data_IF_579744520035
#
_entry.id   IF_579744520035
#
_cell.length_a   1.000
_cell.length_b   1.000
_cell.length_c   1.000
_cell.angle_alpha   90.00
_cell.angle_beta   90.00
_cell.angle_gamma   90.00
#
_symmetry.space_group_name_H-M   'P 1'
#
loop_
_entity.id
_entity.type
_entity.pdbx_description
1 polymer ?
#
# COMPACT_ATOMS: atom_id res chain seq x y z
N UNK A 1 22.63 -1.55 -5.79
CA UNK A 1 22.48 -2.18 -6.55
C UNK A 1 22.40 -3.34 -6.66
N UNK A 2 22.03 -4.18 -4.98
CA UNK A 2 21.41 -5.27 -4.55
C UNK A 2 19.72 -5.31 -4.94
N UNK A 3 18.95 -3.76 -4.60
CA UNK A 3 17.92 -4.14 -4.61
C UNK A 3 17.20 -3.40 -6.17
N UNK A 4 18.33 -2.71 -6.96
CA UNK A 4 17.37 -2.58 -8.53
C UNK A 4 17.89 -4.14 -8.84
N UNK A 5 18.17 -5.03 -9.09
CA UNK A 5 18.61 -6.12 -9.09
C UNK A 5 17.39 -7.11 -8.77
N UNK A 6 17.11 -7.08 -7.48
CA UNK A 6 15.93 -7.31 -6.97
C UNK A 6 14.34 -7.19 -7.37
N UNK A 7 14.83 -5.93 -7.59
CA UNK A 7 13.16 -5.82 -8.81
C UNK A 7 13.45 -6.08 -10.16
N UNK A 8 14.61 -5.42 -10.60
CA UNK A 8 14.37 -6.71 -12.15
C UNK A 8 14.25 -7.72 -11.97
N UNK A 9 14.88 -8.73 -11.04
CA UNK A 9 14.56 -10.03 -10.82
C UNK A 9 12.96 -10.26 -10.81
N UNK A 10 12.26 -9.69 -9.59
CA UNK A 10 10.64 -9.75 -9.79
C UNK A 10 10.09 -9.26 -10.53
N UNK A 11 10.43 -8.05 -11.45
CA UNK A 11 9.43 -7.88 -12.56
C UNK A 11 9.56 -9.03 -13.96
N UNK A 12 10.37 -9.27 -14.00
CA UNK A 12 11.43 -9.84 -15.41
C UNK A 12 10.79 -11.14 -14.99
N UNK A 13 10.23 -11.74 -13.88
CA UNK A 13 9.76 -12.96 -13.95
C UNK A 13 8.04 -13.41 -13.34
N UNK A 14 7.86 -11.79 -13.34
CA UNK A 14 6.34 -11.54 -12.86
C UNK A 14 5.78 -11.82 -13.78
N UNK A 15 4.47 -13.26 -14.17
CA UNK A 15 3.24 -12.90 -15.11
C UNK A 15 2.45 -11.67 -15.40
N UNK A 16 2.33 -10.93 -16.33
CA UNK A 16 1.30 -9.98 -16.75
C UNK A 16 0.01 -9.81 -15.69
N UNK A 17 -0.42 -8.44 -15.08
CA UNK A 17 -1.19 -8.46 -14.44
C UNK A 17 -1.94 -7.22 -14.74
N UNK A 18 -3.25 -7.10 -14.85
CA UNK A 18 -3.84 -5.90 -15.22
C UNK A 18 -3.27 -4.78 -14.22
N UNK A 19 -3.23 -5.00 -13.07
CA UNK A 19 -2.91 -3.97 -11.85
C UNK A 19 -1.32 -3.96 -11.36
N UNK A 20 -0.59 -4.23 -12.20
CA UNK A 20 1.01 -4.52 -11.98
C UNK A 20 1.61 -3.73 -13.15
N UNK A 21 2.53 -2.35 -12.66
CA UNK A 21 3.43 -2.48 -13.91
C UNK A 21 3.93 -2.84 -14.30
N UNK A 22 3.83 -3.05 -16.00
CA UNK A 22 4.94 -3.86 -16.78
C UNK A 22 6.08 -3.48 -17.12
N UNK A 23 7.08 -4.35 -16.83
CA UNK A 23 8.39 -3.90 -17.10
C UNK A 23 8.40 -4.85 -18.74
N UNK A 24 8.85 -3.52 -19.35
CA UNK A 24 8.67 -3.42 -21.06
C UNK A 24 10.53 -3.78 -21.80
N UNK A 25 11.52 -3.55 -20.48
CA UNK A 25 12.53 -3.68 -21.14
C UNK A 25 13.21 -2.94 -19.70
N UNK A 26 14.98 -3.47 -19.87
CA UNK A 26 16.06 -2.61 -18.90
C UNK A 26 17.02 -2.73 -19.97
N UNK A 27 18.07 -1.67 -19.18
CA UNK A 27 19.63 -1.49 -19.89
C UNK A 27 20.33 -1.65 -18.31
N UNK A 28 21.48 -2.07 -19.01
CA UNK A 28 22.67 -2.52 -17.68
C UNK A 28 23.84 -1.45 -18.36
N UNK A 29 23.90 -0.04 -17.72
CA UNK A 29 25.02 0.72 -17.86
C UNK A 29 25.97 0.38 -17.09
N UNK A 30 27.50 0.56 -17.35
CA UNK A 30 28.61 0.01 -16.71
C UNK A 30 29.63 0.92 -16.64
N UNK A 31 29.84 2.07 -17.31
CA UNK A 31 30.51 2.82 -17.16
C UNK A 31 29.99 4.90 -17.15
N UNK A 32 30.73 5.19 -15.46
CA UNK A 32 31.92 4.98 -14.99
C UNK A 32 31.18 4.28 -13.46
N UNK A 33 30.02 3.82 -13.67
CA UNK A 33 29.21 3.19 -12.30
C UNK A 33 28.37 2.15 -12.67
N UNK A 34 27.65 1.14 -11.94
CA UNK A 34 27.17 0.16 -12.49
C UNK A 34 25.62 0.85 -12.28
N UNK A 35 24.98 0.97 -13.32
CA UNK A 35 23.26 1.35 -13.15
C UNK A 35 22.33 -0.11 -14.00
N UNK A 36 21.44 -0.18 -13.12
CA UNK A 36 20.02 -1.22 -14.31
C UNK A 36 19.27 0.28 -14.66
N UNK A 37 18.71 0.71 -15.67
CA UNK A 37 17.77 1.27 -16.01
C UNK A 37 16.59 0.36 -16.42
N UNK A 38 15.06 0.43 -15.64
CA UNK A 38 14.12 -0.26 -16.41
C UNK A 38 12.70 0.54 -16.71
N UNK A 39 13.14 0.19 -18.04
CA UNK A 39 11.65 0.88 -19.09
C UNK A 39 10.09 -0.02 -18.45
N UNK A 40 9.56 0.71 -17.82
CA UNK A 40 7.93 0.52 -17.69
C UNK A 40 7.34 1.00 -17.84
N UNK A 41 5.85 0.56 -18.24
CA UNK A 41 4.51 0.73 -19.07
C UNK A 41 4.12 2.23 -18.45
N UNK A 42 4.05 3.43 -19.08
CA UNK A 42 3.67 4.08 -18.96
C UNK A 42 2.22 4.39 -18.26
N UNK A 43 2.25 5.33 -17.16
CA UNK A 43 1.06 5.49 -16.42
C UNK A 43 0.93 7.37 -16.19
N UNK A 44 -0.28 7.87 -17.06
CA UNK A 44 -0.22 9.09 -17.10
C UNK A 44 -1.02 9.96 -16.35
N UNK A 45 -1.88 8.97 -15.48
CA UNK A 45 -2.96 9.65 -14.56
C UNK A 45 -1.66 10.30 -13.20
N UNK A 46 -0.47 10.46 -12.58
CA UNK A 46 0.11 9.91 -11.39
C UNK A 46 0.16 9.58 -10.77
N UNK A 47 0.26 9.48 -9.72
CA UNK A 47 0.24 8.89 -8.35
C UNK A 47 -1.05 9.08 -8.00
N UNK A 48 -1.79 7.56 -7.30
CA UNK A 48 -2.90 7.27 -6.38
C UNK A 48 -3.08 8.75 -5.64
N UNK A 49 -2.12 9.69 -4.45
CA UNK A 49 -2.37 10.73 -4.45
C UNK A 49 -2.60 11.82 -5.02
N UNK A 50 -1.91 11.80 -6.26
CA UNK A 50 -2.41 13.05 -7.26
C UNK A 50 -3.61 13.03 -7.49
N UNK A 51 -4.16 11.81 -7.86
CA UNK A 51 -5.45 11.77 -8.06
C UNK A 51 -6.57 11.81 -6.94
N UNK A 52 -6.49 11.28 -6.00
CA UNK A 52 -7.13 11.81 -5.16
C UNK A 52 -7.44 12.92 -4.73
N UNK A 53 -6.49 13.76 -4.55
CA UNK A 53 -6.41 15.23 -4.26
C UNK A 53 -6.76 15.84 -5.71
N UNK A 54 -6.19 15.74 -6.94
CA UNK A 54 -7.07 16.48 -8.11
C UNK A 54 -8.47 16.66 -8.64
N UNK A 55 -8.94 15.43 -7.66
CA UNK A 55 -10.15 15.08 -8.54
C UNK A 55 -11.12 14.71 -7.43
N UNK A 56 -12.49 15.02 -6.69
CA UNK A 56 -13.46 15.01 -6.65
C UNK A 56 -13.77 13.12 -6.78
N UNK A 57 -13.84 11.82 -6.15
CA UNK A 57 -14.00 10.75 -5.99
C UNK A 57 -15.55 10.23 -6.01
N UNK A 58 -16.17 9.62 -6.62
CA UNK A 58 -17.48 9.29 -6.31
C UNK A 58 -16.90 7.50 -5.71
N UNK A 59 -18.06 7.22 -4.80
CA UNK A 59 -17.69 6.00 -3.89
C UNK A 59 -17.57 5.08 -5.28
N UNK A 60 -18.13 4.71 -5.99
CA UNK A 60 -17.90 3.91 -6.87
C UNK A 60 -16.62 3.47 -7.56
N UNK A 61 -15.87 5.03 -8.12
CA UNK A 61 -14.30 4.70 -8.47
C UNK A 61 -13.79 4.49 -7.18
N UNK A 62 -13.91 5.05 -6.25
CA UNK A 62 -13.09 4.23 -5.07
C UNK A 62 -13.40 3.09 -4.62
N UNK A 63 -14.27 2.20 -4.68
CA UNK A 63 -14.56 0.56 -4.64
C UNK A 63 -13.51 -0.02 -5.47
N UNK A 64 -13.47 0.59 -6.98
CA UNK A 64 -12.98 0.22 -8.03
C UNK A 64 -11.62 -0.03 -8.08
N UNK A 65 -11.27 0.98 -7.47
CA UNK A 65 -9.27 1.16 -6.96
C UNK A 65 -8.83 0.47 -6.22
N UNK A 66 -10.02 0.09 -4.92
CA UNK A 66 -9.81 -0.93 -3.81
C UNK A 66 -9.76 -2.27 -4.40
N UNK A 67 -10.68 -2.45 -5.22
CA UNK A 67 -10.82 -3.73 -5.86
C UNK A 67 -9.31 -4.39 -6.37
N UNK A 68 -9.08 -2.92 -7.19
CA UNK A 68 -7.97 -3.40 -8.38
C UNK A 68 -6.44 -3.54 -7.20
N UNK A 69 -6.70 -2.78 -6.39
CA UNK A 69 -5.61 -2.75 -5.25
C UNK A 69 -5.15 -4.43 -4.90
N UNK A 70 -6.77 -4.45 -4.08
CA UNK A 70 -6.60 -6.02 -3.36
C UNK A 70 -6.51 -7.02 -4.88
N UNK A 71 -7.00 -7.04 -6.07
CA UNK A 71 -6.74 -8.01 -6.93
C UNK A 71 -5.10 -8.42 -7.37
N UNK A 72 -4.27 -7.02 -7.30
CA UNK A 72 -2.94 -7.33 -7.53
C UNK A 72 -2.12 -7.49 -6.04
N UNK A 73 -2.25 -7.31 -5.11
CA UNK A 73 -1.83 -7.71 -3.81
C UNK A 73 -2.16 -9.21 -3.40
N UNK A 74 -3.24 -9.62 -4.25
CA UNK A 74 -3.79 -11.52 -4.06
C UNK A 74 -3.07 -11.77 -4.87
N UNK A 75 -2.78 -11.42 -6.11
CA UNK A 75 -1.90 -11.80 -6.95
C UNK A 75 -0.36 -12.02 -6.11
N UNK A 76 0.00 -11.04 -5.85
CA UNK A 76 1.62 -10.80 -5.75
C UNK A 76 1.71 -12.19 -4.48
N UNK A 77 0.64 -12.13 -3.69
CA UNK A 77 0.83 -12.93 -2.51
C UNK A 77 0.53 -14.74 -2.88
N UNK A 78 -0.19 -14.80 -4.34
CA UNK A 78 -0.11 -16.41 -4.64
C UNK A 78 1.14 -16.47 -4.91
N UNK A 79 2.09 -15.70 -5.79
CA UNK A 79 3.25 -15.84 -6.39
C UNK A 79 4.43 -16.20 -4.84
N UNK A 80 3.96 -15.82 -3.82
CA UNK A 80 4.87 -16.02 -2.98
C UNK A 80 5.85 -14.39 -2.49
N UNK A 81 5.62 -13.22 -3.45
CA UNK A 81 6.11 -12.01 -3.54
C UNK A 81 5.04 -11.33 -2.36
N UNK A 82 5.85 -10.54 -1.78
CA UNK A 82 5.37 -9.34 -0.36
C UNK A 82 5.97 -7.92 -0.78
N UNK A 83 5.43 -6.79 -0.95
CA UNK A 83 5.51 -5.50 -1.80
C UNK A 83 6.21 -4.67 -0.70
N UNK A 84 5.92 -5.03 0.32
CA UNK A 84 6.27 -4.02 1.48
C UNK A 84 6.39 -2.75 2.00
N UNK A 85 6.27 -1.86 0.89
CA UNK A 85 6.32 -1.10 0.29
C UNK A 85 4.86 -0.49 -0.42
N UNK A 86 3.62 -1.08 0.16
CA UNK A 86 2.88 -0.26 -0.50
C UNK A 86 1.92 0.85 -0.04
N UNK A 87 1.96 2.03 -0.63
CA UNK A 87 1.70 3.62 0.08
C UNK A 87 1.43 4.13 -1.11
N UNK A 88 0.78 5.84 -1.10
CA UNK A 88 0.53 6.19 -2.81
C UNK A 88 1.18 6.44 -3.73
N UNK A 89 2.68 6.43 -2.84
CA UNK A 89 4.01 6.76 -3.88
C UNK A 89 3.69 5.72 -5.26
N UNK A 90 3.40 4.26 -4.60
CA UNK A 90 3.88 3.35 -5.51
C UNK A 90 2.79 2.60 -6.02
N UNK A 91 1.42 3.27 -5.69
CA UNK A 91 0.20 2.95 -6.82
C UNK A 91 -0.07 4.78 -7.68
N UNK A 92 -0.01 3.57 -9.00
CA UNK A 92 0.43 4.59 -10.13
C UNK A 92 -1.59 4.88 -10.62
N UNK A 93 -1.77 5.66 -11.55
CA UNK A 93 -3.14 5.76 -12.75
C UNK A 93 -2.82 5.88 -14.16
N UNK A 94 -2.87 4.80 -14.57
CA UNK A 94 -2.52 4.34 -16.21
C UNK A 94 -2.92 5.66 -16.73
N UNK A 95 -4.47 6.35 -16.40
CA UNK A 95 -5.25 7.36 -17.13
C UNK A 95 -5.65 7.76 -16.28
N UNK A 96 -5.83 9.12 -16.54
CA UNK A 96 -7.07 10.14 -15.48
C UNK A 96 -8.89 10.05 -16.49
N UNK A 97 -9.08 8.86 -16.60
CA UNK A 97 -10.54 8.23 -17.16
C UNK A 97 -11.52 8.36 -15.71
N UNK A 98 -12.76 8.04 -16.22
CA UNK A 98 -13.88 8.17 -15.41
C UNK A 98 -13.74 6.84 -14.14
N UNK A 99 -13.04 5.93 -14.84
CA UNK A 99 -12.91 4.93 -14.85
C UNK A 99 -11.17 4.46 -14.50
N UNK A 100 -10.19 4.82 -13.45
CA UNK A 100 -9.05 4.88 -14.11
C UNK A 100 -8.51 3.37 -13.38
N UNK A 101 -7.35 2.79 -14.14
CA UNK A 101 -6.80 1.82 -14.01
C UNK A 101 -5.40 2.02 -12.60
N UNK A 102 -5.77 1.31 -11.73
CA UNK A 102 -4.45 1.40 -10.63
C UNK A 102 -3.27 0.30 -11.02
N UNK A 103 -2.15 0.75 -10.72
CA UNK A 103 -0.88 0.17 -11.36
C UNK A 103 -0.26 0.10 -10.18
N UNK A 104 0.28 -1.31 -9.29
CA UNK A 104 1.39 -1.27 -8.59
C UNK A 104 2.43 -1.15 -8.62
N UNK A 105 3.34 0.03 -8.58
CA UNK A 105 4.71 -0.05 -8.96
C UNK A 105 5.54 -0.12 -7.97
N UNK A 106 7.16 0.25 -8.26
CA UNK A 106 8.18 -0.01 -7.14
C UNK A 106 8.26 -1.25 -6.55
N UNK A 107 9.13 -2.16 -6.98
CA UNK A 107 9.18 -3.69 -6.11
C UNK A 107 10.58 -3.60 -5.55
N UNK A 108 11.18 -2.47 -5.44
CA UNK A 108 12.62 -2.39 -4.74
C UNK A 108 12.72 -2.76 -3.67
N UNK A 109 11.56 -2.85 -2.64
CA UNK A 109 11.79 -3.70 -1.50
C UNK A 109 11.05 -5.13 -1.62
N UNK A 110 10.62 -5.50 -2.52
CA UNK A 110 9.66 -6.64 -2.64
C UNK A 110 10.66 -7.88 -2.59
N UNK A 111 10.22 -8.67 -2.00
CA UNK A 111 10.73 -10.32 -2.08
C UNK A 111 10.01 -11.38 -2.30
N UNK A 112 10.45 -12.41 -2.37
CA UNK A 112 9.41 -13.88 -2.61
C UNK A 112 10.26 -14.55 -0.71
N UNK A 113 9.12 -14.73 -0.53
CA UNK A 113 8.70 -15.20 1.22
C UNK A 113 10.16 -16.66 1.51
N UNK A 114 9.92 -17.31 0.40
CA UNK A 114 10.96 -18.45 0.58
C UNK A 114 12.63 -18.14 1.12
N UNK A 115 13.02 -16.54 0.92
CA UNK A 115 14.13 -16.16 0.54
C UNK A 115 14.10 -15.00 1.53
N UNK A 116 13.42 -15.05 2.67
CA UNK A 116 13.58 -14.24 3.99
C UNK A 116 14.18 -14.89 5.22
N UNK A 117 15.86 -14.36 5.01
CA UNK A 117 16.43 -14.97 5.54
C UNK A 117 16.24 -13.98 7.09
N UNK A 118 15.88 -14.48 8.00
CA UNK A 118 15.74 -13.80 9.52
C UNK A 118 16.33 -12.14 9.94
N UNK A 119 17.95 -12.69 9.74
CA UNK A 119 19.15 -12.00 10.09
C UNK A 119 19.64 -10.50 8.62
N UNK A 120 18.71 -10.60 7.42
CA UNK A 120 18.94 -9.96 6.42
C UNK A 120 18.38 -8.74 5.95
N UNK A 121 17.35 -9.53 7.76
CA UNK A 121 15.56 -7.83 7.14
C UNK A 121 16.35 -6.68 7.94
N UNK A 122 17.62 -6.34 8.51
CA UNK A 122 17.63 -5.31 9.25
C UNK A 122 18.07 -3.67 8.28
N UNK A 123 18.58 -4.48 6.67
CA UNK A 123 18.71 -3.02 5.92
C UNK A 123 17.29 -2.72 5.16
N UNK A 124 16.68 -3.36 5.60
CA UNK A 124 15.52 -2.57 4.39
C UNK A 124 14.67 -1.27 5.10
N UNK A 125 15.52 -0.70 5.83
CA UNK A 125 14.93 0.33 6.88
C UNK A 125 15.62 1.89 6.79
N UNK A 126 16.75 1.86 5.93
CA UNK A 126 17.70 2.70 5.06
C UNK A 126 17.20 4.11 4.07
N UNK A 127 16.07 3.11 3.71
CA UNK A 127 15.93 4.63 2.82
C UNK A 127 14.60 5.57 2.60
N UNK A 128 14.32 5.71 3.43
CA UNK A 128 13.27 6.58 3.98
C UNK A 128 13.63 7.78 5.39
N UNK A 129 14.56 8.59 4.97
CA UNK A 129 15.34 9.55 6.29
C UNK A 129 14.34 10.73 5.99
N UNK A 130 13.91 11.02 5.49
CA UNK A 130 12.59 12.11 4.87
C UNK A 130 11.89 11.71 5.35
N UNK A 131 11.00 10.78 5.55
CA UNK A 131 8.93 10.73 5.03
C UNK A 131 8.79 9.67 7.13
N UNK A 132 7.75 10.29 7.77
CA UNK A 132 7.04 9.37 8.60
C UNK A 132 6.73 8.09 7.99
N UNK A 133 6.72 7.22 8.27
CA UNK A 133 6.39 5.61 8.26
C UNK A 133 4.36 5.40 8.31
N UNK A 134 3.76 6.22 7.55
CA UNK A 134 2.36 6.45 7.66
C UNK A 134 1.70 5.27 7.17
N UNK A 135 2.31 4.38 6.61
CA UNK A 135 2.19 2.67 6.04
C UNK A 135 2.76 1.82 6.69
N UNK A 136 3.63 1.87 7.52
CA UNK A 136 4.28 0.83 8.08
C UNK A 136 3.11 0.08 8.94
N UNK A 137 3.45 -1.67 9.31
CA UNK A 137 2.93 -1.76 10.27
C UNK A 137 3.44 -2.06 11.20
N UNK A 138 2.58 -2.27 12.58
CA UNK A 138 3.42 -2.26 13.97
C UNK A 138 4.62 -3.41 14.37
N UNK A 139 4.52 -5.00 13.16
CA UNK A 139 5.51 -5.38 13.60
C UNK A 139 6.31 -5.34 12.55
N UNK A 140 6.42 -4.20 11.58
CA UNK A 140 7.87 -3.94 10.69
C UNK A 140 8.39 -3.31 11.46
N UNK A 141 8.16 -2.26 13.03
CA UNK A 141 8.87 -1.62 13.48
C UNK A 141 9.43 -2.15 15.11
N UNK A 142 9.03 -3.54 15.16
CA UNK A 142 9.74 -4.14 16.13
C UNK A 142 10.88 -5.02 15.73
N UNK A 143 11.59 -5.31 16.66
CA UNK A 143 12.89 -5.92 16.81
C UNK A 143 13.03 -7.14 15.88
N UNK A 144 13.56 -7.82 15.11
CA UNK A 144 13.30 -8.86 14.04
C UNK A 144 12.52 -8.71 13.08
N UNK A 145 11.55 -7.28 12.97
CA UNK A 145 11.14 -6.83 11.71
C UNK A 145 10.19 -8.26 10.78
N UNK A 146 9.35 -8.67 11.11
CA UNK A 146 8.44 -9.45 10.76
C UNK A 146 7.75 -9.08 9.26
N UNK A 147 8.35 -9.04 8.45
CA UNK A 147 8.39 -8.61 6.77
C UNK A 147 6.70 -9.83 6.14
N UNK A 148 5.90 -10.77 6.76
CA UNK A 148 5.05 -11.67 6.46
C UNK A 148 4.14 -11.15 5.18
N UNK A 149 3.39 -11.60 4.32
CA UNK A 149 2.52 -10.74 3.86
C UNK A 149 1.21 -9.79 4.10
N UNK A 150 1.52 -9.92 5.65
CA UNK A 150 0.61 -9.30 6.32
C UNK A 150 0.52 -8.16 6.60
N UNK A 151 2.13 -7.84 6.49
CA UNK A 151 2.32 -6.49 6.37
C UNK A 151 1.84 -5.37 5.07
N UNK A 152 1.87 -5.95 3.75
CA UNK A 152 1.04 -5.20 2.98
C UNK A 152 -0.57 -5.51 2.99
N UNK A 153 -1.60 -6.52 4.26
CA UNK A 153 -2.65 -6.22 3.82
C UNK A 153 -2.52 -4.81 5.20
N UNK A 154 -1.84 -4.63 6.21
CA UNK A 154 -2.05 -3.26 7.16
C UNK A 154 -1.96 -2.09 6.25
N UNK A 155 -0.97 -2.12 5.17
CA UNK A 155 -0.86 -1.18 4.64
C UNK A 155 -1.81 -0.49 3.45
N UNK A 156 -2.44 -1.79 2.74
CA UNK A 156 -3.88 -1.71 2.15
C UNK A 156 -5.00 -1.20 2.91
N UNK A 157 -5.06 -1.64 4.13
CA UNK A 157 -6.42 -1.45 4.96
C UNK A 157 -6.31 0.08 5.35
N UNK A 158 -4.96 0.62 5.59
CA UNK A 158 -4.43 2.49 5.81
C UNK A 158 -4.79 2.71 4.09
N UNK A 159 -4.55 2.64 3.17
CA UNK A 159 -5.15 2.85 1.93
C UNK A 159 -6.07 2.86 1.57
N UNK A 160 -6.86 2.07 1.77
CA UNK A 160 -8.56 1.80 1.64
C UNK A 160 -9.58 3.14 2.62
N UNK A 161 -8.85 3.24 4.39
CA UNK A 161 -9.41 4.02 4.95
C UNK A 161 -8.83 5.27 4.32
N UNK A 162 -7.87 5.63 3.84
CA UNK A 162 -7.53 6.96 3.94
C UNK A 162 -7.99 7.53 2.17
N UNK A 163 -8.45 6.52 1.11
CA UNK A 163 -9.04 7.30 0.31
C UNK A 163 -10.93 7.16 0.76
N UNK A 164 -11.54 6.54 1.19
CA UNK A 164 -13.03 6.28 1.90
C UNK A 164 -12.96 7.86 2.34
N UNK A 165 -12.15 7.98 3.50
CA UNK A 165 -12.56 9.54 4.23
C UNK A 165 -11.72 10.32 3.95
N UNK A 166 -10.95 10.52 2.89
CA UNK A 166 -10.17 11.64 2.13
C UNK A 166 -9.41 12.11 3.19
N UNK A 167 -8.50 11.66 3.88
CA UNK A 167 -7.76 11.50 4.70
C UNK A 167 -6.37 12.03 4.05
N UNK A 168 -5.67 13.12 4.86
CA UNK A 168 -4.33 14.08 4.46
C UNK A 168 -3.75 14.25 5.55
N UNK A 169 -2.78 13.50 5.95
CA UNK A 169 -1.37 14.28 6.91
C UNK A 169 -0.68 15.01 6.29
N UNK A 170 -0.41 16.39 6.95
CA UNK A 170 0.47 17.11 6.59
C UNK A 170 1.49 17.50 7.50
N UNK A 171 3.14 17.10 7.19
CA UNK A 171 4.29 17.84 8.22
C UNK A 171 4.84 18.89 8.34
N UNK A 172 5.52 18.64 9.51
CA UNK A 172 6.40 20.05 9.19
C UNK A 172 7.71 19.99 8.69
N UNK A 173 7.84 18.93 8.04
CA UNK A 173 8.58 18.84 6.98
C UNK A 173 8.49 19.39 5.28
N UNK A 174 7.35 18.30 5.37
CA UNK A 174 6.75 18.79 4.04
C UNK A 174 5.06 18.96 3.94
N UNK A 175 5.43 20.43 4.01
CA UNK A 175 3.73 20.99 4.02
C UNK A 175 2.57 20.85 3.16
N UNK A 176 3.06 19.95 1.86
CA UNK A 176 2.64 19.04 1.18
C UNK A 176 1.44 18.03 1.48
N UNK A 177 -0.03 17.86 1.62
CA UNK A 177 -0.96 16.87 1.78
C UNK A 177 -0.25 15.48 1.47
N UNK A 178 -0.48 14.74 2.11
CA UNK A 178 0.05 13.21 2.04
C UNK A 178 -1.18 12.10 2.80
N UNK A 179 -1.73 11.62 1.66
CA UNK A 179 -2.95 10.74 1.85
C UNK A 179 -2.63 9.89 2.94
N UNK A 180 -3.12 9.83 4.05
CA UNK A 180 -3.50 9.06 4.86
C UNK A 180 -3.48 8.75 6.20
N UNK A 181 -4.10 8.03 7.09
CA UNK A 181 -4.75 8.29 8.32
C UNK A 181 -3.98 8.48 9.30
N UNK A 182 -4.26 8.83 10.06
CA UNK A 182 -3.14 9.39 11.16
C UNK A 182 -4.41 9.74 12.66
N UNK A 183 -3.54 9.13 13.86
CA UNK A 183 -3.72 9.61 15.24
C UNK A 183 -3.07 11.37 15.29
N UNK A 184 -4.03 12.01 16.23
CA UNK A 184 -3.38 13.56 16.25
C UNK A 184 -2.05 13.10 17.72
N UNK A 185 -0.98 13.17 17.26
CA UNK A 185 0.02 13.09 18.64
C UNK A 185 -0.21 14.03 20.09
N UNK A 186 0.39 13.80 20.56
CA UNK A 186 0.44 14.67 22.10
C UNK A 186 1.42 16.31 21.75
N UNK A 187 2.37 15.95 20.68
CA UNK A 187 3.07 17.65 20.02
C UNK A 187 2.00 18.29 19.14
N UNK A 188 0.63 17.66 18.92
CA UNK A 188 -0.40 18.32 18.12
C UNK A 188 0.31 18.30 16.02
N UNK A 189 1.33 16.79 16.20
CA UNK A 189 1.40 16.48 14.50
C UNK A 189 0.51 15.27 14.73
N UNK A 190 0.69 15.25 12.93
CA UNK A 190 0.20 13.83 12.75
C UNK A 190 0.80 12.54 13.15
N UNK A 191 0.20 11.82 13.96
CA UNK A 191 1.18 10.40 14.09
C UNK A 191 0.87 9.19 13.44
N UNK A 192 2.01 8.55 12.70
CA UNK A 192 1.08 6.82 11.79
C UNK A 192 0.11 6.12 13.20
N UNK A 193 -0.54 5.62 12.59
CA UNK A 193 -0.87 4.15 12.87
C UNK A 193 -0.64 3.37 13.32
N UNK A 194 0.47 2.59 12.49
CA UNK A 194 1.47 1.80 12.93
C UNK A 194 2.25 2.04 13.68
N UNK A 195 2.74 2.85 14.42
CA UNK A 195 3.50 3.73 15.43
C UNK A 195 2.60 3.28 16.92
N UNK A 196 1.59 3.98 16.78
CA UNK A 196 0.06 4.01 18.01
C UNK A 196 0.35 2.74 18.05
N UNK A 197 0.09 1.70 17.76
CA UNK A 197 -0.27 0.31 17.14
C UNK A 197 0.76 -0.34 17.61
N UNK A 198 2.06 0.19 17.40
CA UNK A 198 3.16 -0.76 18.29
C UNK A 198 4.00 -0.55 19.26
N UNK A 199 3.15 0.22 19.84
CA UNK A 199 3.24 0.97 21.38
C UNK A 199 2.12 0.71 22.58
N UNK A 200 0.98 -0.02 21.55
CA UNK A 200 0.00 -0.89 22.13
C UNK A 200 -0.81 0.70 22.49
N UNK A 201 -1.25 1.58 21.69
CA UNK A 201 -2.36 2.09 21.40
C UNK A 201 -3.30 1.86 20.93
N UNK A 202 -4.65 2.39 20.69
CA UNK A 202 -5.58 1.79 19.45
C UNK A 202 -6.04 2.66 18.89
N UNK A 203 -6.96 2.38 17.87
CA UNK A 203 -7.60 3.23 16.59
C UNK A 203 -9.34 3.35 17.74
N UNK A 204 -9.98 4.48 17.82
CA UNK A 204 -11.10 4.54 17.67
C UNK A 204 -12.24 3.84 16.57
N UNK A 205 -12.71 2.84 16.86
CA UNK A 205 -13.55 2.73 15.74
C UNK A 205 -14.94 2.74 15.01
N UNK A 206 -15.11 4.34 15.84
CA UNK A 206 -16.39 5.03 15.40
C UNK A 206 -15.84 5.94 14.58
N UNK A 207 -14.22 6.44 14.37
CA UNK A 207 -14.24 7.44 13.36
C UNK A 207 -13.53 6.59 12.16
N UNK A 208 -12.96 5.20 12.17
CA UNK A 208 -13.01 4.68 11.01
C UNK A 208 -14.21 4.66 9.60
N UNK A 209 -14.31 5.14 8.58
CA UNK A 209 -15.07 4.29 7.56
C UNK A 209 -16.78 4.96 8.11
N UNK A 210 -16.90 6.26 8.95
CA UNK A 210 -18.27 6.09 9.75
C UNK A 210 -19.53 5.59 8.69
N UNK A 211 -19.22 6.21 7.44
CA UNK A 211 -20.66 5.91 6.38
C UNK A 211 -20.39 4.89 6.16
N UNK A 212 -19.24 3.65 6.02
CA UNK A 212 -19.16 2.22 5.57
C UNK A 212 -18.81 1.06 6.69
N UNK A 213 -19.97 0.99 7.48
CA UNK A 213 -20.25 0.14 8.49
C UNK A 213 -19.53 -1.52 8.32
N UNK A 214 -19.89 -2.07 6.88
CA UNK A 214 -19.04 -3.47 6.33
C UNK A 214 -17.74 -3.17 6.04
N UNK A 215 -17.57 -2.06 5.70
CA UNK A 215 -16.12 -2.00 4.64
C UNK A 215 -15.21 -1.42 6.28
N UNK A 216 -15.60 -0.33 7.16
CA UNK A 216 -15.11 -0.51 8.68
C UNK A 216 -14.59 -1.85 9.38
N UNK A 217 -15.67 -2.99 9.43
CA UNK A 217 -14.93 -4.02 10.25
C UNK A 217 -14.07 -4.71 9.15
N UNK A 218 -14.10 -4.79 7.88
CA UNK A 218 -13.12 -5.46 7.10
C UNK A 218 -11.50 -4.55 7.35
N UNK A 219 -11.52 -3.18 7.31
CA UNK A 219 -10.80 -2.56 7.61
C UNK A 219 -9.80 -2.46 8.80
N UNK A 220 -10.53 -2.65 9.53
CA UNK A 220 -10.32 -2.93 11.14
C UNK A 220 -9.95 -3.82 11.12
N UNK A 221 -10.18 -5.46 10.92
CA UNK A 221 -9.39 -6.59 10.87
C UNK A 221 -7.71 -6.75 10.15
N UNK A 222 -7.72 -5.87 9.32
CA UNK A 222 -6.56 -5.63 8.32
C UNK A 222 -5.96 -4.97 8.66
N UNK A 223 -5.65 -4.12 9.91
CA UNK A 223 -4.82 -2.71 10.70
C UNK A 223 -5.32 -3.89 12.08
N UNK A 224 -5.20 -4.74 12.62
CA UNK A 224 -4.85 -5.55 13.45
C UNK A 224 -3.77 -5.39 14.26
N UNK A 225 -3.11 -5.08 15.23
CA UNK A 225 -1.85 -5.31 15.91
C UNK A 225 -1.08 -6.52 16.11
N UNK A 226 -2.03 -7.71 15.79
CA UNK A 226 -1.76 -8.93 15.48
C UNK A 226 -1.62 -9.16 14.67
N UNK A 227 -0.92 -9.13 13.58
CA UNK A 227 -0.95 -9.00 11.96
C UNK A 227 -1.32 -11.06 12.25
N UNK A 228 -1.70 -12.08 12.89
CA UNK A 228 -1.65 -13.23 12.81
C UNK A 228 -3.56 -13.66 12.78
N UNK A 229 -4.30 -12.08 13.09
CA UNK A 229 -5.51 -11.94 12.97
C UNK A 229 -5.77 -11.49 11.71
N UNK A 230 -5.07 -10.61 11.12
CA UNK A 230 -5.72 -10.24 9.58
C UNK A 230 -5.64 -11.36 8.56
N UNK A 231 -6.72 -10.58 7.82
CA UNK A 231 -7.07 -11.71 6.15
C UNK A 231 -5.96 -11.71 5.56
N UNK A 232 -6.02 -13.06 4.95
CA UNK A 232 -4.95 -13.00 3.82
C UNK A 232 -5.71 -11.84 2.72
N UNK A 233 -4.73 -11.96 1.46
CA UNK A 233 -5.34 -10.96 0.22
C UNK A 233 -6.39 -11.54 -0.26
N UNK A 234 -6.56 -12.50 -0.54
CA UNK A 234 -7.44 -13.66 -0.90
C UNK A 234 -8.98 -13.54 -0.27
N UNK A 235 -8.64 -13.26 0.80
CA UNK A 235 -9.61 -12.66 1.81
C UNK A 235 -10.37 -11.28 1.87
N UNK A 236 -9.68 -10.69 1.66
CA UNK A 236 -9.86 -9.02 1.55
C UNK A 236 -10.68 -9.34 -0.14
N UNK A 237 -9.66 -9.45 -0.86
CA UNK A 237 -10.59 -9.58 -2.17
C UNK A 237 -12.37 -9.85 -2.33
N UNK A 238 -12.00 -10.91 -1.75
CA UNK A 238 -13.31 -11.80 -1.30
C UNK A 238 -14.76 -11.33 -1.01
N UNK A 239 -14.28 -10.63 0.39
CA UNK A 239 -14.97 -10.09 0.90
C UNK A 239 -15.10 -8.50 0.46
N UNK A 240 -14.33 -7.45 -0.25
CA UNK A 240 -14.69 -6.42 -0.81
C UNK A 240 -15.94 -6.98 -1.46
N UNK A 241 -15.88 -7.97 -2.48
CA UNK A 241 -17.06 -8.63 -3.85
C UNK A 241 -18.21 -9.11 -2.78
N UNK A 242 -18.49 -9.59 -1.70
CA UNK A 242 -19.44 -9.48 -1.22
C UNK A 242 -19.70 -8.29 -0.43
N UNK A 243 -19.27 -7.17 0.23
CA UNK A 243 -19.50 -6.32 0.14
C UNK A 243 -20.11 -5.68 -0.94
N UNK A 244 -19.90 -5.63 -2.03
CA UNK A 244 -20.54 -4.54 -3.18
C UNK A 244 -21.92 -5.21 -3.43
N UNK A 245 -21.55 -6.93 -3.59
CA UNK A 245 -22.87 -7.51 -4.09
C UNK A 245 -24.06 -7.12 -3.24
N UNK A 246 -23.98 -7.06 -1.96
CA UNK A 246 -24.75 -7.07 -0.53
C UNK A 246 -25.60 -5.65 -0.22
N UNK A 247 -25.06 -4.59 -1.72
CA UNK A 247 -25.79 -3.43 -1.94
C UNK A 247 -25.42 -2.19 -0.14
N UNK A 248 -24.30 -1.06 -0.67
CA UNK A 248 -24.12 -0.12 -0.14
C UNK A 248 -25.42 0.67 -0.43
N UNK A 249 -26.53 0.61 -0.97
CA UNK A 249 -27.60 1.14 -0.73
C UNK A 249 -28.09 2.07 0.82
N UNK A 250 -27.04 3.17 -0.06
CA UNK A 250 -27.52 4.37 1.32
C UNK A 250 -28.93 4.57 1.31
N UNK A 251 -29.63 4.31 2.48
CA UNK A 251 -30.97 4.51 2.53
C UNK A 251 -30.51 6.20 2.67
N UNK A 252 -31.48 6.95 1.89
CA UNK A 252 -31.21 8.84 1.63
C UNK A 252 -31.95 9.40 3.16
#
# INVERSE_FOLDING_TARGET
>A
MNEAVGELNTLANLPRHDHIAQLMGHEIVTTPSAYIWLFLEICEGGTLGDYVFGNPQNVDTKRQLTFQLADAVAFLHKKNIVHRDLKPQNLMIKDNTEFPILKVVDFGLATVCSRLDPTKVHDYFTGSLAGTPYYVAPEALSQGHNWTKAVDIFSMGLLIWAMFDNLSATTNVDQEPYLAPYVKGSTGYPEPIGNVLARGGSVDHNVVMRNYPKRRNLVFTMIDPDYKKRPTADEVFNNLKIIEDGSDQIES
#
